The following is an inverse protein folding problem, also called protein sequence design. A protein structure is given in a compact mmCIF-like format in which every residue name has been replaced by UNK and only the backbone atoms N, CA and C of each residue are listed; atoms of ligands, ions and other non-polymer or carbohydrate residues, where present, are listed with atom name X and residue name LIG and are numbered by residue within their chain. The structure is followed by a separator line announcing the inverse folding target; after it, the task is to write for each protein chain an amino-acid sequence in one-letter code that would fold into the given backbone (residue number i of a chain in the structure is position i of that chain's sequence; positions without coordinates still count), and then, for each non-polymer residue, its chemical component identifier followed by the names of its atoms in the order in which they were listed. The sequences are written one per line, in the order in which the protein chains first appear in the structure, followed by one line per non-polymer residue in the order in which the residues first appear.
data_IF_201289305171
#
_entry.id   IF_201289305171
#
_cell.length_a   1.000
_cell.length_b   1.000
_cell.length_c   1.000
_cell.angle_alpha   90.00
_cell.angle_beta   90.00
_cell.angle_gamma   90.00
#
_symmetry.space_group_name_H-M   'P 1'
#
loop_
_entity.id
_entity.type
_entity.pdbx_description
1 polymer ?
#
# COMPACT_ATOMS: atom_id res chain seq x y z
N UNK A 1 -15.64 -30.99 -35.62
CA UNK A 1 -15.62 -31.63 -34.43
C UNK A 1 -14.94 -30.81 -33.69
N UNK A 2 -14.99 -30.04 -32.74
CA UNK A 2 -14.58 -28.94 -31.90
C UNK A 2 -13.74 -29.70 -31.11
N UNK A 3 -12.05 -29.77 -30.86
CA UNK A 3 -11.25 -30.07 -30.29
C UNK A 3 -11.73 -29.80 -28.79
N UNK A 4 -12.23 -30.77 -27.89
CA UNK A 4 -12.48 -30.14 -26.61
C UNK A 4 -11.62 -29.95 -26.00
N UNK A 5 -11.35 -28.58 -25.51
CA UNK A 5 -10.20 -27.92 -24.65
C UNK A 5 -10.21 -29.28 -23.49
N UNK A 6 -8.79 -29.79 -23.53
CA UNK A 6 -8.06 -30.57 -22.18
C UNK A 6 -8.45 -29.49 -21.02
N UNK A 7 -9.73 -30.83 -19.76
CA UNK A 7 -10.11 -30.19 -18.55
C UNK A 7 -9.01 -29.63 -17.92
N UNK A 8 -7.52 -29.43 -18.14
CA UNK A 8 -6.29 -29.31 -17.01
C UNK A 8 -6.45 -27.56 -17.64
N UNK A 9 -6.63 -27.47 -19.11
CA UNK A 9 -6.09 -26.02 -19.12
C UNK A 9 -7.54 -25.06 -18.74
N UNK A 10 -8.83 -25.91 -18.56
CA UNK A 10 -9.23 -24.55 -17.92
C UNK A 10 -9.36 -24.65 -16.45
N UNK A 11 -8.55 -25.77 -15.60
CA UNK A 11 -8.65 -24.91 -14.59
C UNK A 11 -7.60 -24.67 -14.23
N UNK A 12 -6.17 -24.56 -14.53
CA UNK A 12 -4.83 -23.34 -14.68
C UNK A 12 -5.44 -22.14 -15.14
N UNK A 13 -6.30 -21.88 -16.26
CA UNK A 13 -6.38 -20.63 -16.38
C UNK A 13 -7.21 -20.05 -15.17
N UNK A 14 -8.45 -20.75 -14.38
CA UNK A 14 -9.42 -20.29 -13.56
C UNK A 14 -8.01 -20.06 -12.39
N UNK A 15 -7.17 -20.94 -12.12
CA UNK A 15 -5.95 -20.93 -10.68
C UNK A 15 -5.65 -18.96 -11.59
N UNK A 16 -5.29 -19.15 -12.52
CA UNK A 16 -4.30 -17.63 -13.22
C UNK A 16 -5.32 -16.47 -13.16
N UNK A 17 -6.64 -16.83 -13.41
CA UNK A 17 -7.44 -15.96 -12.74
C UNK A 17 -7.62 -15.43 -11.47
N UNK A 18 -7.26 -16.26 -10.11
CA UNK A 18 -7.68 -15.79 -9.51
C UNK A 18 -6.36 -15.56 -8.73
N UNK A 19 -5.32 -15.58 -9.35
CA UNK A 19 -4.21 -14.76 -8.94
C UNK A 19 -3.97 -13.61 -9.33
N UNK A 20 -4.41 -13.27 -10.49
CA UNK A 20 -4.65 -11.94 -11.38
C UNK A 20 -5.56 -10.81 -10.66
N UNK A 21 -6.82 -11.73 -9.83
CA UNK A 21 -6.99 -11.28 -9.23
C UNK A 21 -7.07 -11.05 -7.99
N UNK A 22 -6.45 -11.86 -7.45
CA UNK A 22 -5.68 -11.37 -5.67
C UNK A 22 -4.72 -10.24 -5.96
N UNK A 23 -3.88 -10.50 -7.19
CA UNK A 23 -2.58 -9.37 -7.47
C UNK A 23 -3.64 -8.13 -7.44
N UNK A 24 -4.55 -7.62 -8.00
CA UNK A 24 -5.26 -6.47 -8.49
C UNK A 24 -5.62 -6.34 -6.93
N UNK A 25 -6.07 -6.83 -5.92
CA UNK A 25 -6.33 -6.30 -5.18
C UNK A 25 -5.23 -6.14 -4.19
N UNK A 26 -4.70 -6.62 -3.95
CA UNK A 26 -3.37 -5.77 -3.25
C UNK A 26 -2.76 -4.69 -3.62
N UNK A 27 -2.50 -4.97 -4.93
CA UNK A 27 -2.07 -3.70 -5.56
C UNK A 27 -3.11 -2.44 -5.42
N UNK A 28 -4.68 -2.72 -5.79
CA UNK A 28 -5.37 -1.37 -5.08
C UNK A 28 -5.08 -1.10 -3.48
N UNK A 29 -5.46 -2.29 -2.85
CA UNK A 29 -4.76 -1.46 -1.60
C UNK A 29 -3.54 -1.00 -1.05
N UNK A 30 -2.42 -1.29 -1.46
CA UNK A 30 -1.02 -0.61 -1.55
C UNK A 30 -1.29 0.62 -2.42
N UNK A 31 -1.93 1.09 -3.34
CA UNK A 31 -2.25 2.26 -4.02
C UNK A 31 -2.95 3.19 -3.36
N UNK A 32 -4.23 3.07 -2.31
CA UNK A 32 -5.04 3.27 -1.68
C UNK A 32 -3.91 3.52 -0.05
N UNK A 33 -3.15 3.28 0.32
CA UNK A 33 -2.55 3.42 1.13
C UNK A 33 -1.12 4.10 0.89
N UNK A 34 -0.64 4.24 -0.10
CA UNK A 34 0.98 4.87 -0.08
C UNK A 34 0.61 6.22 -1.45
N UNK A 35 -0.61 5.76 -1.91
CA UNK A 35 -0.75 6.79 -3.23
C UNK A 35 0.21 7.07 -4.35
N UNK A 36 0.83 8.42 -3.87
CA UNK A 36 1.83 8.70 -4.92
C UNK A 36 3.33 8.05 -5.08
N UNK A 37 3.43 7.39 -4.12
CA UNK A 37 5.02 6.46 -3.65
C UNK A 37 4.30 4.91 -4.30
N UNK A 38 3.07 4.83 -4.68
CA UNK A 38 2.95 2.84 -5.25
C UNK A 38 4.05 2.43 -5.86
N UNK A 39 4.29 3.01 -6.82
CA UNK A 39 5.26 2.30 -7.44
C UNK A 39 6.72 1.77 -6.86
N UNK A 40 7.24 2.80 -5.88
CA UNK A 40 8.26 2.59 -5.49
C UNK A 40 8.11 1.65 -4.31
N UNK A 41 6.67 1.34 -3.46
CA UNK A 41 6.15 0.61 -2.74
C UNK A 41 6.30 -0.34 -3.34
N UNK A 42 5.63 -0.83 -5.02
CA UNK A 42 5.62 -2.43 -5.36
C UNK A 42 7.14 -2.59 -5.69
N UNK A 43 8.18 -2.18 -5.50
CA UNK A 43 9.32 -2.47 -5.67
C UNK A 43 10.36 -3.06 -4.41
N UNK A 44 9.56 -2.63 -3.09
CA UNK A 44 9.78 -3.28 -2.05
C UNK A 44 9.94 -4.90 -1.84
N UNK A 45 11.03 -5.54 -1.43
CA UNK A 45 10.93 -6.76 -1.11
C UNK A 45 9.57 -6.91 -0.24
N UNK A 46 9.24 -6.03 0.60
CA UNK A 46 8.06 -6.76 1.50
C UNK A 46 6.87 -5.99 1.24
N UNK A 47 6.51 -5.70 0.17
CA UNK A 47 5.56 -5.39 -0.89
C UNK A 47 4.88 -6.68 -1.81
N UNK A 48 6.20 -7.11 -2.26
CA UNK A 48 6.55 -8.42 -2.91
C UNK A 48 5.84 -9.54 -2.28
N UNK A 49 6.59 -9.93 -0.72
CA UNK A 49 6.47 -11.00 -0.08
C UNK A 49 4.57 -10.68 0.48
N UNK A 50 4.09 -9.51 0.41
CA UNK A 50 2.55 -9.46 0.86
C UNK A 50 1.93 -9.91 -0.37
N UNK A 51 2.14 -9.52 -1.48
CA UNK A 51 1.63 -10.05 -2.87
C UNK A 51 1.52 -11.45 -2.98
N UNK A 52 2.77 -11.57 -2.73
CA UNK A 52 3.11 -13.59 -2.57
C UNK A 52 2.06 -13.82 -1.57
N UNK A 53 2.19 -13.32 -0.48
CA UNK A 53 1.33 -14.41 0.78
C UNK A 53 0.08 -14.08 0.02
N UNK A 54 -0.96 -12.97 -0.41
CA UNK A 54 -2.05 -12.78 -0.72
C UNK A 54 -2.49 -14.19 -2.31
N UNK A 55 -1.38 -14.13 -2.55
CA UNK A 55 -1.57 -15.51 -3.85
C UNK A 55 -1.54 -16.61 -3.29
N UNK A 56 -0.82 -16.94 -2.86
CA UNK A 56 -0.55 -18.63 -1.84
C UNK A 56 -2.28 -18.38 -1.30
N UNK A 57 -2.40 -17.39 -0.54
CA UNK A 57 -3.80 -18.03 0.58
C UNK A 57 -4.93 -17.72 -0.35
N UNK A 58 -5.12 -17.06 -1.50
CA UNK A 58 -6.38 -17.01 -2.58
C UNK A 58 -5.88 -18.21 -3.36
N UNK A 59 -5.01 -18.87 -3.67
CA UNK A 59 -5.01 -20.24 -4.09
C UNK A 59 -5.88 -21.47 -3.28
N UNK A 60 -4.64 -21.42 -1.82
CA UNK A 60 -5.72 -21.98 -0.64
C UNK A 60 -6.47 -22.17 -0.27
N UNK A 61 -7.57 -21.13 -0.14
CA UNK A 61 -9.37 -21.17 -0.52
C UNK A 61 -9.51 -21.47 -1.78
N UNK A 62 -9.11 -21.06 -2.60
CA UNK A 62 -9.15 -21.73 -4.22
C UNK A 62 -9.40 -23.33 -3.97
N UNK A 63 -8.24 -24.51 -3.96
CA UNK A 63 -7.60 -25.43 -3.37
C UNK A 63 -8.98 -26.03 -2.69
N UNK A 64 -9.16 -25.10 -1.12
CA UNK A 64 -10.31 -25.89 -0.64
C UNK A 64 -11.59 -25.74 -0.65
N UNK A 65 -11.97 -24.53 -1.43
CA UNK A 65 -13.63 -25.06 -2.36
C UNK A 65 -14.17 -26.06 -2.88
N UNK A 66 -12.72 -26.17 -4.23
CA UNK A 66 -12.74 -27.02 -4.81
C UNK A 66 -12.45 -28.40 -4.26
N UNK A 67 -11.68 -28.79 -3.25
CA UNK A 67 -10.96 -30.37 -3.06
C UNK A 67 -12.56 -30.98 -2.07
N UNK A 68 -12.38 -29.73 -0.88
CA UNK A 68 -13.06 -30.50 0.39
C UNK A 68 -14.28 -30.25 0.13
N UNK A 69 -15.07 -29.18 -0.42
CA UNK A 69 -16.47 -28.82 -0.65
C UNK A 69 -16.63 -30.00 -2.29
N UNK A 70 -16.17 -30.00 -3.35
CA UNK A 70 -16.46 -31.18 -4.03
C UNK A 70 -17.27 -29.94 -5.19
N UNK A 71 -16.99 -28.78 -5.34
CA UNK A 71 -17.41 -27.67 -5.84
C UNK A 71 -16.84 -27.94 -7.14
N UNK A 72 -17.63 -27.65 -8.34
CA UNK A 72 -17.14 -27.56 -9.44
C UNK A 72 -16.69 -26.18 -9.88
N UNK A 73 -15.21 -26.18 -10.77
CA UNK A 73 -14.70 -25.28 -11.13
C UNK A 73 -15.31 -24.82 -12.27
N UNK A 74 -15.48 -23.18 -12.23
CA UNK A 74 -16.01 -22.49 -13.00
C UNK A 74 -15.32 -20.95 -12.68
N UNK A 75 -15.55 -20.11 -13.67
CA UNK A 75 -15.25 -18.72 -13.72
C UNK A 75 -15.67 -17.84 -12.65
N UNK A 76 -17.29 -18.63 -12.73
CA UNK A 76 -17.96 -17.76 -11.32
C UNK A 76 -16.76 -18.04 -9.85
N UNK A 77 -17.22 -19.31 -9.92
CA UNK A 77 -16.31 -19.50 -8.21
C UNK A 77 -14.91 -18.70 -9.09
N UNK A 78 -14.25 -18.53 -9.30
CA UNK A 78 -12.77 -17.86 -9.69
C UNK A 78 -12.76 -16.77 -9.12
N UNK A 79 -14.03 -16.10 -9.74
CA UNK A 79 -14.36 -14.75 -9.73
C UNK A 79 -14.26 -14.24 -8.08
N UNK A 80 -15.57 -15.12 -7.15
CA UNK A 80 -15.74 -14.72 -6.12
C UNK A 80 -14.93 -15.27 -5.07
N UNK A 81 -14.10 -16.33 -5.62
CA UNK A 81 -12.93 -16.27 -4.45
C UNK A 81 -12.09 -15.55 -4.41
N UNK A 82 -11.84 -15.48 -6.00
CA UNK A 82 -10.42 -14.11 -5.86
C UNK A 82 -10.58 -12.68 -5.60
N UNK A 83 -12.46 -12.30 -5.07
CA UNK A 83 -12.40 -11.24 -5.30
C UNK A 83 -12.57 -11.37 -3.03
N UNK A 84 -13.38 -12.67 -2.61
CA UNK A 84 -13.73 -12.29 -1.76
C UNK A 84 -13.09 -13.38 -0.37
N UNK A 85 -11.97 -13.73 -0.94
CA UNK A 85 -10.86 -15.14 -0.04
C UNK A 85 -10.48 -13.92 1.09
N UNK A 86 -9.78 -12.21 0.87
CA UNK A 86 -9.87 -11.70 1.79
C UNK A 86 -10.64 -11.56 3.40
N UNK A 87 -12.38 -11.26 2.47
CA UNK A 87 -13.00 -11.28 3.39
C UNK A 87 -13.69 -12.87 4.79
N UNK A 88 -13.38 -13.82 3.50
CA UNK A 88 -12.90 -15.72 3.83
C UNK A 88 -12.21 -15.82 5.22
N UNK A 89 -10.81 -14.71 5.06
CA UNK A 89 -9.93 -15.14 5.60
C UNK A 89 -10.31 -14.14 7.28
N UNK A 90 -11.05 -13.04 6.82
CA UNK A 90 -11.23 -12.31 7.93
C UNK A 90 -12.29 -13.16 8.83
N UNK A 91 -12.60 -13.90 8.07
CA UNK A 91 -13.98 -14.68 8.69
C UNK A 91 -13.41 -15.49 9.92
N UNK A 92 -14.03 -15.86 11.03
CA UNK A 92 -13.55 -16.94 12.43
C UNK A 92 -14.14 -17.94 11.66
N UNK A 93 -12.89 -18.88 11.61
CA UNK A 93 -13.48 -20.65 11.28
C UNK A 93 -13.65 -21.38 12.69
N UNK A 94 -14.67 -21.50 12.90
CA UNK A 94 -15.28 -22.42 13.66
C UNK A 94 -14.78 -23.95 12.87
N UNK A 95 -13.66 -24.57 13.32
CA UNK A 95 -13.50 -25.94 12.23
C UNK A 95 -14.17 -26.89 13.44
N UNK A 96 -14.42 -26.71 14.40
CA UNK A 96 -15.24 -27.79 15.66
C UNK A 96 -15.64 -26.62 16.71
N UNK A 97 -17.19 -27.02 17.03
CA UNK A 97 -17.80 -27.27 17.95
C UNK A 97 -18.75 -27.56 18.32
N UNK A 98 -17.99 -28.37 19.56
CA UNK A 98 -18.71 -29.94 20.19
C UNK A 98 -20.28 -29.13 20.29
N UNK A 99 -20.89 -30.42 20.29
CA UNK A 99 -22.27 -30.33 20.27
C UNK A 99 -22.47 -31.35 21.37
N UNK A 100 -22.63 -31.21 23.03
CA UNK A 100 -22.78 -32.59 23.84
C UNK A 100 -22.50 -31.74 25.18
N UNK A 101 -23.70 -31.34 25.70
CA UNK A 101 -23.86 -30.95 26.92
C UNK A 101 -23.77 -32.55 28.36
N UNK A 102 -22.14 -32.70 28.20
CA UNK A 102 -21.77 -34.14 28.89
C UNK A 102 -20.22 -33.52 29.34
N UNK A 103 -20.02 -33.17 30.82
CA UNK A 103 -19.16 -33.02 31.59
C UNK A 103 -18.03 -33.21 31.46
N UNK A 104 -17.12 -32.89 31.56
CA UNK A 104 -15.78 -33.04 32.41
C UNK A 104 -14.89 -33.74 31.02
N UNK A 105 -14.19 -32.83 30.48
CA UNK A 105 -13.26 -33.32 29.18
C UNK A 105 -12.94 -31.78 28.26
N UNK A 106 -12.34 -30.72 28.65
CA UNK A 106 -11.61 -29.52 28.14
C UNK A 106 -10.83 -30.11 26.95
N UNK A 107 -12.09 -30.10 25.60
CA UNK A 107 -11.51 -29.68 24.51
C UNK A 107 -11.76 -28.77 23.94
N UNK A 108 -11.06 -27.76 24.31
CA UNK A 108 -11.07 -26.03 23.97
C UNK A 108 -10.90 -25.94 22.41
N UNK A 109 -12.46 -25.53 22.25
CA UNK A 109 -12.56 -24.74 20.56
C UNK A 109 -11.39 -24.75 20.19
N UNK A 110 -10.99 -25.43 19.11
CA UNK A 110 -9.88 -25.54 18.12
C UNK A 110 -9.86 -24.39 17.01
N UNK A 111 -10.61 -23.14 17.44
CA UNK A 111 -10.68 -21.90 16.41
C UNK A 111 -8.89 -21.69 15.93
N UNK A 112 -8.49 -22.14 14.77
CA UNK A 112 -7.50 -21.80 14.12
C UNK A 112 -7.80 -20.14 14.14
N UNK A 113 -7.08 -18.91 14.93
CA UNK A 113 -7.14 -17.88 14.74
C UNK A 113 -6.54 -17.25 12.96
N UNK A 114 -6.91 -17.86 12.15
CA UNK A 114 -5.74 -17.85 10.61
C UNK A 114 -5.51 -15.73 10.34
N UNK A 115 -7.16 -15.37 10.83
CA UNK A 115 -6.96 -13.60 11.28
C UNK A 115 -6.19 -13.05 11.55
N UNK A 116 -6.66 -13.44 12.72
CA UNK A 116 -5.25 -12.68 13.45
C UNK A 116 -3.56 -13.74 12.65
N UNK A 117 -3.31 -14.71 12.56
CA UNK A 117 -1.95 -14.73 12.01
C UNK A 117 -1.87 -13.87 10.88
N UNK A 118 -2.96 -13.75 10.25
CA UNK A 118 -2.42 -12.90 8.76
C UNK A 118 -2.70 -11.62 8.75
N UNK A 119 -3.60 -11.00 9.83
CA UNK A 119 -3.56 -9.49 10.31
C UNK A 119 -1.88 -9.16 10.63
N UNK A 120 -1.70 -10.17 11.59
CA UNK A 120 -0.39 -9.23 12.38
C UNK A 120 0.68 -9.71 10.96
N UNK A 121 0.80 -10.80 10.13
CA UNK A 121 1.88 -10.94 9.26
C UNK A 121 1.43 -9.57 8.35
N UNK A 122 0.59 -8.84 7.68
CA UNK A 122 0.12 -8.07 7.09
C UNK A 122 0.56 -6.70 7.55
N UNK A 123 0.04 -6.74 9.30
CA UNK A 123 0.58 -5.25 9.71
C UNK A 123 1.70 -5.20 10.40
N UNK A 124 2.70 -6.10 9.92
CA UNK A 124 4.12 -6.30 9.77
C UNK A 124 4.61 -6.04 8.59
N UNK A 125 4.75 -6.44 7.72
CA UNK A 125 5.02 -5.90 6.56
C UNK A 125 4.37 -4.56 6.26
N UNK A 126 3.22 -4.20 6.16
CA UNK A 126 2.93 -2.81 6.40
C UNK A 126 3.42 -1.70 7.00
N UNK A 127 4.10 -2.10 8.49
CA UNK A 127 5.21 -1.59 9.12
C UNK A 127 6.38 -1.30 8.53
N UNK A 128 7.16 -1.80 8.41
CA UNK A 128 8.06 -2.03 7.72
C UNK A 128 8.23 -1.39 6.21
N UNK A 129 7.54 -1.45 5.49
CA UNK A 129 7.23 -0.55 4.08
C UNK A 129 7.31 0.80 5.21
N UNK A 130 6.38 1.02 5.82
CA UNK A 130 6.13 2.49 6.28
C UNK A 130 7.32 3.11 6.90
N UNK A 131 8.35 2.56 7.51
CA UNK A 131 9.71 2.46 8.25
C UNK A 131 10.55 3.12 7.15
N UNK A 132 10.78 2.40 6.00
CA UNK A 132 11.71 2.59 4.70
C UNK A 132 11.55 3.57 4.52
N UNK A 133 9.68 3.68 4.09
CA UNK A 133 9.37 5.26 3.27
C UNK A 133 10.31 6.50 4.24
N UNK A 134 9.71 6.21 5.70
CA UNK A 134 10.18 7.27 6.76
C UNK A 134 11.59 7.47 6.92
N UNK A 135 12.11 6.17 6.96
CA UNK A 135 13.83 6.61 6.56
C UNK A 135 14.46 7.78 5.53
N UNK A 136 13.58 7.29 4.27
CA UNK A 136 13.88 7.71 3.18
C UNK A 136 13.42 9.11 2.88
N UNK A 137 12.38 9.59 3.76
CA UNK A 137 11.66 10.77 3.76
C UNK A 137 12.75 11.41 4.42
N UNK A 138 13.44 10.90 5.53
CA UNK A 138 13.81 11.79 6.80
C UNK A 138 15.52 12.00 5.80
N UNK A 139 16.28 10.96 5.13
CA UNK A 139 17.27 11.07 4.36
C UNK A 139 17.04 12.19 3.40
N UNK A 140 15.99 12.41 2.88
CA UNK A 140 15.80 13.30 1.94
C UNK A 140 15.75 14.48 2.21
N UNK A 141 15.01 15.00 3.20
CA UNK A 141 14.32 16.26 4.42
C UNK A 141 15.74 17.18 4.83
N UNK A 142 17.01 16.00 5.34
CA UNK A 142 17.85 16.41 5.67
C UNK A 142 19.19 17.08 4.70
N UNK A 143 18.77 16.02 3.71
CA UNK A 143 19.55 16.67 2.34
C UNK A 143 18.82 17.97 1.67
N UNK A 144 17.28 18.13 2.08
CA UNK A 144 17.20 19.37 1.35
C UNK A 144 17.81 20.60 2.32
N UNK A 145 17.34 20.28 3.58
CA UNK A 145 18.02 21.27 4.58
C UNK A 145 19.40 21.69 4.38
N UNK A 146 19.92 20.57 4.40
CA UNK A 146 21.45 21.27 4.17
C UNK A 146 21.60 21.88 2.64
N UNK A 147 21.05 21.98 2.09
CA UNK A 147 21.15 22.36 0.49
C UNK A 147 20.72 23.64 0.46
N UNK A 148 19.16 24.00 0.69
CA UNK A 148 18.32 25.39 0.17
C UNK A 148 18.26 25.99 1.98
N UNK A 149 18.11 27.01 2.03
CA UNK A 149 17.95 27.67 2.69
C UNK A 149 16.39 28.14 3.20
N UNK A 150 15.92 28.32 4.26
CA UNK A 150 14.45 28.21 4.58
C UNK A 150 13.73 29.40 3.42
N UNK A 151 14.58 30.87 3.02
CA UNK A 151 13.83 31.72 2.40
C UNK A 151 13.79 30.97 1.19
N UNK A 152 14.98 30.38 0.51
CA UNK A 152 14.50 29.76 -0.76
C UNK A 152 13.35 29.07 -1.04
N UNK A 153 13.02 28.02 0.11
CA UNK A 153 12.13 27.08 -0.08
C UNK A 153 10.67 27.92 0.02
N UNK A 154 10.63 28.88 0.92
CA UNK A 154 9.63 29.82 1.17
C UNK A 154 9.37 30.39 -0.08
N UNK A 155 10.33 30.78 -1.06
CA UNK A 155 10.12 31.75 -2.30
C UNK A 155 9.58 30.98 -3.47
N UNK A 156 10.28 29.49 -3.38
CA UNK A 156 9.95 28.44 -4.13
C UNK A 156 8.39 27.91 -4.09
N UNK A 157 7.90 27.70 -2.86
CA UNK A 157 6.76 26.96 -2.42
C UNK A 157 5.49 28.58 -2.66
N UNK A 158 5.47 29.63 -2.42
CA UNK A 158 5.10 30.85 -3.18
C UNK A 158 4.85 30.45 -4.73
N UNK A 159 6.17 30.86 -5.55
CA UNK A 159 5.63 30.54 -6.97
C UNK A 159 4.89 29.37 -7.18
N UNK A 160 5.40 28.31 -6.62
CA UNK A 160 4.94 26.24 -6.71
C UNK A 160 2.93 26.45 -6.76
N UNK A 161 2.91 27.24 -5.53
CA UNK A 161 1.61 27.13 -5.34
C UNK A 161 0.13 28.19 -5.64
N UNK A 162 1.62 29.42 -6.34
CA UNK A 162 1.02 30.45 -7.20
C UNK A 162 0.30 30.03 -8.89
N UNK A 163 1.17 28.61 -9.27
CA UNK A 163 1.12 28.20 -10.23
C UNK A 163 0.23 27.39 -10.36
N UNK A 164 -0.89 26.36 -8.89
CA UNK A 164 -1.56 25.36 -8.49
C UNK A 164 -2.87 25.57 -9.95
N UNK A 165 -3.10 24.78 -10.59
CA UNK A 165 -4.65 25.25 -11.17
C UNK A 165 -6.02 24.79 -10.25
N UNK A 166 -5.88 23.94 -9.48
CA UNK A 166 -6.94 24.08 -8.38
C UNK A 166 -7.07 25.01 -7.28
N UNK A 167 -7.96 25.90 -7.59
CA UNK A 167 -8.32 26.68 -6.60
C UNK A 167 -8.33 26.25 -5.25
N UNK A 168 -8.89 25.12 -4.81
CA UNK A 168 -9.43 24.48 -3.53
C UNK A 168 -8.17 24.38 -2.94
N UNK A 169 -7.09 23.26 -3.70
CA UNK A 169 -5.68 23.00 -3.33
C UNK A 169 -4.43 24.12 -3.18
N UNK A 170 -4.74 25.40 -4.42
CA UNK A 170 -4.04 26.29 -3.87
C UNK A 170 -4.37 26.85 -2.51
N UNK A 171 -5.65 26.99 -2.33
CA UNK A 171 -6.00 27.96 -0.98
C UNK A 171 -5.45 27.09 0.43
N UNK A 172 -5.72 25.82 0.13
CA UNK A 172 -5.22 25.10 1.34
C UNK A 172 -3.85 25.06 1.35
N UNK A 173 -2.92 24.83 0.53
CA UNK A 173 -1.46 24.79 0.52
C UNK A 173 -1.14 26.54 0.93
N UNK A 174 -1.47 27.44 0.46
CA UNK A 174 -1.27 28.36 0.95
C UNK A 174 -1.72 29.14 2.09
N UNK A 175 -2.74 28.55 2.73
CA UNK A 175 -3.06 28.98 4.45
C UNK A 175 -1.83 27.30 5.05
N UNK A 176 -1.42 26.11 4.43
CA UNK A 176 0.07 25.66 5.59
C UNK A 176 1.13 26.86 5.15
N UNK A 177 1.30 27.13 4.09
CA UNK A 177 2.54 27.76 3.94
C UNK A 177 2.65 29.29 4.80
N UNK A 178 1.22 30.28 5.34
CA UNK A 178 1.14 31.09 5.65
C UNK A 178 1.59 30.88 7.32
N UNK A 179 0.87 29.61 7.33
CA UNK A 179 0.95 28.91 9.17
C UNK A 179 2.56 28.31 9.13
N UNK A 180 3.36 28.05 8.39
CA UNK A 180 4.68 28.20 8.43
C UNK A 180 5.17 28.96 8.14
N UNK A 181 5.06 30.47 8.03
CA UNK A 181 5.47 31.40 7.77
C UNK A 181 5.41 32.24 9.19
N UNK A 182 4.11 31.77 10.16
CA UNK A 182 4.38 32.51 10.86
C UNK A 182 5.01 31.55 12.42
N UNK A 183 5.44 31.03 12.20
CA UNK A 183 6.62 30.19 13.04
C UNK A 183 7.68 31.11 13.50
N UNK A 184 7.67 31.59 14.60
CA UNK A 184 8.96 32.27 14.87
C UNK A 184 10.40 31.60 15.10
N UNK A 185 10.24 29.74 15.23
CA UNK A 185 11.72 29.40 15.27
C UNK A 185 11.92 28.73 13.83
N UNK A 186 13.39 29.72 13.36
CA UNK A 186 13.61 29.23 12.20
C UNK A 186 13.85 27.79 11.78
N UNK A 187 14.22 26.81 12.97
CA UNK A 187 14.84 25.59 12.86
C UNK A 187 13.43 24.66 12.84
N UNK A 188 12.43 25.02 12.93
CA UNK A 188 10.90 24.34 13.23
C UNK A 188 10.24 24.82 11.70
N UNK A 189 10.10 26.25 11.31
CA UNK A 189 10.10 26.93 10.11
C UNK A 189 10.67 26.00 9.22
N UNK A 190 11.91 25.90 8.98
CA UNK A 190 12.77 25.29 7.76
C UNK A 190 12.33 23.90 7.89
N UNK A 191 12.37 23.28 8.82
CA UNK A 191 11.81 21.83 8.75
C UNK A 191 10.17 21.56 8.27
N UNK A 192 9.72 22.51 8.68
CA UNK A 192 8.08 22.54 7.77
C UNK A 192 7.79 22.67 6.54
N UNK A 193 8.70 23.99 6.44
CA UNK A 193 8.78 24.09 4.42
C UNK A 193 9.37 22.86 3.79
N UNK A 194 10.20 22.49 4.31
CA UNK A 194 11.09 20.87 3.72
C UNK A 194 9.78 20.51 3.53
N UNK A 195 9.31 19.68 4.70
CA UNK A 195 8.03 18.47 4.37
C UNK A 195 6.77 19.35 3.69
N UNK A 196 5.99 20.29 3.72
CA UNK A 196 5.58 20.93 2.71
C UNK A 196 5.90 20.36 0.64
N UNK A 197 7.24 20.84 0.99
CA UNK A 197 8.01 20.89 -0.58
C UNK A 197 7.70 19.43 -0.46
N UNK A 198 8.29 18.43 0.13
CA UNK A 198 8.51 16.60 0.39
C UNK A 198 6.93 16.22 -0.21
N UNK A 199 6.49 16.59 0.24
CA UNK A 199 4.49 16.53 0.33
C UNK A 199 3.92 16.97 -1.15
N UNK A 200 4.39 18.65 -1.86
CA UNK A 200 4.05 18.75 -3.09
C UNK A 200 5.26 18.07 -4.51
N UNK A 201 6.18 17.73 -4.12
CA UNK A 201 7.01 17.12 -5.29
C UNK A 201 7.48 15.62 -5.00
N UNK A 202 7.88 15.33 -6.06
CA UNK A 202 7.99 13.96 -5.97
C UNK A 202 9.87 13.77 -5.40
N UNK A 203 9.79 12.56 -5.47
CA UNK A 203 11.60 12.17 -4.34
C UNK A 203 12.22 12.76 -5.47
N UNK A 204 11.76 12.09 -7.21
CA UNK A 204 12.85 12.54 -7.84
C UNK A 204 12.90 13.61 -8.37
N UNK A 205 12.55 14.66 -8.49
CA UNK A 205 12.43 16.12 -9.08
C UNK A 205 13.25 16.62 -7.33
N UNK A 206 13.20 16.88 -6.26
CA UNK A 206 13.90 16.94 -5.36
C UNK A 206 15.45 16.07 -5.29
N UNK A 207 15.63 15.38 -5.85
CA UNK A 207 16.83 14.43 -5.55
C UNK A 207 17.70 15.62 -7.18
N UNK A 208 16.51 15.87 -8.38
CA UNK A 208 17.41 16.24 -9.54
C UNK A 208 17.57 18.04 -8.70
N UNK A 209 16.63 18.63 -8.08
CA UNK A 209 16.79 19.57 -7.47
C UNK A 209 18.12 19.87 -7.07
N UNK A 210 18.41 19.14 -6.19
CA UNK A 210 19.56 18.75 -4.78
C UNK A 210 20.78 18.57 -5.31
N UNK A 211 21.04 17.82 -6.62
CA UNK A 211 22.10 17.31 -7.48
C UNK A 211 22.36 18.93 -8.37
N UNK A 212 21.13 19.36 -8.74
CA UNK A 212 21.46 20.58 -9.72
C UNK A 212 21.71 21.93 -8.40
N UNK A 213 21.56 21.99 -7.12
CA UNK A 213 21.57 23.20 -6.48
C UNK A 213 20.75 23.83 -6.64
N UNK A 214 19.82 24.16 -7.12
CA UNK A 214 18.73 24.64 -7.63
C UNK A 214 17.35 24.32 -7.54
N UNK A 215 16.07 25.03 -7.53
CA UNK A 215 14.57 24.73 -6.84
C UNK A 215 13.84 24.63 -8.38
N UNK A 216 14.55 26.03 -8.94
CA UNK A 216 14.02 26.20 -10.43
C UNK A 216 14.57 25.28 -11.40
N UNK A 217 13.90 25.00 -12.44
CA UNK A 217 14.38 23.79 -13.68
C UNK A 217 15.07 24.97 -14.48
N UNK A 218 14.88 26.43 -13.99
CA UNK A 218 15.62 27.04 -14.61
C UNK A 218 17.17 27.52 -14.50
N UNK A 219 18.13 27.28 -15.42
CA UNK A 219 19.82 27.93 -15.53
C UNK A 219 19.08 29.54 -14.92
N UNK A 220 19.52 30.12 -13.68
CA UNK A 220 20.44 31.37 -13.97
C UNK A 220 20.91 31.97 -15.01
N UNK A 221 20.85 32.08 -16.73
CA UNK A 221 21.87 32.86 -17.47
C UNK A 221 21.80 34.32 -16.62
#
# INVERSE_FOLDING_TARGET
MPETASPALSTYSLIGLVIILSLGLTGYELFKIFGRDFGRTLRNRYALLLGLLNIIVAVLVWLFIHKLLAVTPSIMSALITGLTFPALLRSRFTLYRSIGSGQAGEVDELSLKMDEIYQNLQKAFYSEVNKQLTQARLILSVKVRKTFTARQLERYLDEFIALERLPEEQQKHRDKLNKIKAIQDNKTSHLQLTNLLLDLKTAAEIKQAIKDKSLTGARED
#
